data_IF_709234056111
#
_entry.id   IF_709234056111
#
_cell.length_a   1.000
_cell.length_b   1.000
_cell.length_c   1.000
_cell.angle_alpha   90.00
_cell.angle_beta   90.00
_cell.angle_gamma   90.00
#
_symmetry.space_group_name_H-M   'P 1'
#
loop_
_entity.id
_entity.type
_entity.pdbx_description
1 polymer ?
#
# COMPACT_ATOMS: atom_id res chain seq x y z
N UNK A 1 -3.29 14.28 12.09
CA UNK A 1 -3.65 13.13 11.79
C UNK A 1 -5.52 12.69 11.24
N UNK A 2 -6.02 13.80 12.11
CA UNK A 2 -7.49 13.62 11.79
C UNK A 2 -8.23 14.05 10.11
N UNK A 3 -7.20 14.40 9.70
CA UNK A 3 -7.99 14.83 7.98
C UNK A 3 -7.46 13.51 7.21
N UNK A 4 -6.91 12.56 7.47
CA UNK A 4 -6.29 11.72 6.44
C UNK A 4 -7.48 10.33 6.43
N UNK A 5 -7.87 10.43 7.50
CA UNK A 5 -9.25 9.56 8.41
C UNK A 5 -10.45 9.93 7.77
N UNK A 6 -10.64 10.84 7.14
CA UNK A 6 -11.97 11.77 6.86
C UNK A 6 -12.21 11.43 5.16
N UNK A 7 -11.22 11.39 4.41
CA UNK A 7 -11.04 11.16 3.14
C UNK A 7 -10.75 9.47 1.93
N UNK A 8 -10.61 8.80 3.47
CA UNK A 8 -10.65 7.45 3.48
C UNK A 8 -12.26 6.58 4.16
N UNK A 9 -13.10 7.73 4.07
CA UNK A 9 -14.43 7.07 4.43
C UNK A 9 -15.47 7.58 3.51
N UNK A 10 -15.06 8.90 2.89
CA UNK A 10 -15.66 9.58 1.46
C UNK A 10 -15.75 8.67 0.18
N UNK A 11 -14.34 8.52 0.26
CA UNK A 11 -13.97 7.59 -1.35
C UNK A 11 -14.14 5.99 -1.09
N UNK A 12 -14.35 5.92 0.25
CA UNK A 12 -14.51 4.57 0.54
C UNK A 12 -16.31 4.02 -0.03
N UNK A 13 -17.04 4.70 0.61
CA UNK A 13 -18.81 5.23 0.47
C UNK A 13 -19.08 4.20 -1.36
N UNK A 14 -18.62 5.55 -1.77
CA UNK A 14 -19.01 5.26 -3.70
C UNK A 14 -18.62 3.70 -4.05
N UNK A 15 -17.21 3.26 -3.57
CA UNK A 15 -16.77 2.06 -3.86
C UNK A 15 -17.36 0.65 -3.19
N UNK A 16 -17.95 1.34 -1.82
CA UNK A 16 -19.11 0.57 -1.05
C UNK A 16 -20.16 -0.31 -1.90
N UNK A 17 -20.51 0.60 -1.96
CA UNK A 17 -22.01 0.53 -2.88
C UNK A 17 -21.96 -0.32 -4.28
N UNK A 18 -20.90 -0.05 -4.40
CA UNK A 18 -20.51 -0.78 -5.93
C UNK A 18 -20.46 -2.08 -6.31
N UNK A 19 -19.71 -3.12 -4.48
CA UNK A 19 -19.56 -3.90 -4.44
C UNK A 19 -20.68 -4.68 -3.39
N UNK A 20 -21.30 -4.09 -2.41
CA UNK A 20 -22.48 -5.09 -2.16
C UNK A 20 -23.78 -5.37 -3.19
N UNK A 21 -23.45 -4.70 -4.44
CA UNK A 21 -24.90 -5.14 -5.36
C UNK A 21 -23.97 -6.30 -6.02
N UNK A 22 -22.89 -6.85 -5.98
CA UNK A 22 -22.75 -7.92 -6.89
C UNK A 22 -22.17 -9.40 -6.39
N UNK A 23 -22.67 -10.44 -6.73
CA UNK A 23 -22.63 -11.78 -6.27
C UNK A 23 -20.70 -11.66 -6.87
N UNK A 24 -19.78 -12.59 -6.04
CA UNK A 24 -18.91 -12.85 -6.45
C UNK A 24 -17.38 -11.86 -6.13
N UNK A 25 -17.01 -11.98 -4.47
CA UNK A 25 -15.99 -11.19 -3.71
C UNK A 25 -14.33 -11.60 -4.98
N UNK A 26 -14.57 -11.11 -5.88
CA UNK A 26 -13.04 -11.16 -6.23
C UNK A 26 -11.71 -9.76 -5.57
N UNK A 27 -12.05 -10.04 -4.47
CA UNK A 27 -11.04 -8.74 -3.26
C UNK A 27 -9.36 -9.26 -3.88
N UNK A 28 -9.30 -10.79 -3.99
CA UNK A 28 -7.87 -11.48 -4.32
C UNK A 28 -7.39 -10.57 -5.67
N UNK A 29 -8.31 -10.65 -6.76
CA UNK A 29 -8.16 -10.55 -7.74
C UNK A 29 -7.82 -8.73 -7.87
N UNK A 30 -7.91 -7.82 -6.60
CA UNK A 30 -7.70 -6.70 -6.71
C UNK A 30 -6.18 -6.24 -6.26
N UNK A 31 -6.52 -7.42 -4.29
CA UNK A 31 -4.98 -6.58 -3.59
C UNK A 31 -3.98 -7.53 -4.09
N UNK A 32 -3.51 -8.88 -4.95
CA UNK A 32 -2.70 -9.44 -5.58
C UNK A 32 -2.05 -8.19 -6.75
N UNK A 33 -2.50 -7.46 -7.42
CA UNK A 33 -1.86 -6.55 -8.41
C UNK A 33 -1.31 -5.44 -7.67
N UNK A 34 -2.19 -5.25 -6.42
CA UNK A 34 -1.53 -4.15 -5.49
C UNK A 34 -0.17 -4.34 -4.28
N UNK A 35 -0.22 -5.69 -3.64
CA UNK A 35 1.37 -6.52 -3.38
C UNK A 35 2.61 -5.83 -4.25
N UNK A 36 1.80 -6.48 -5.85
CA UNK A 36 3.11 -6.33 -6.78
C UNK A 36 3.57 -5.18 -6.56
N UNK A 37 2.68 -4.31 -7.40
CA UNK A 37 3.15 -3.02 -7.19
C UNK A 37 3.94 -2.30 -5.84
N UNK A 38 3.31 -2.58 -4.80
CA UNK A 38 4.53 -2.51 -3.60
C UNK A 38 5.73 -2.64 -3.26
N UNK A 39 5.89 -4.36 -3.98
CA UNK A 39 6.95 -4.66 -4.17
C UNK A 39 8.35 -4.16 -4.95
N UNK A 40 7.12 -3.48 -5.92
CA UNK A 40 8.34 -3.10 -7.36
C UNK A 40 8.76 -1.92 -6.42
N UNK A 41 7.87 -0.88 -6.26
CA UNK A 41 8.30 0.33 -5.99
C UNK A 41 9.26 0.24 -4.96
N UNK A 42 9.21 -0.43 -3.38
CA UNK A 42 10.02 -1.26 -2.78
C UNK A 42 11.33 -1.17 -3.05
N UNK A 43 11.19 -2.12 -4.34
CA UNK A 43 12.68 -2.26 -4.77
C UNK A 43 13.01 -1.16 -5.38
N UNK A 44 12.72 -0.28 -6.19
CA UNK A 44 13.00 0.64 -7.09
C UNK A 44 13.61 1.55 -6.21
N UNK A 45 12.62 1.66 -4.66
CA UNK A 45 13.26 2.80 -4.11
C UNK A 45 14.75 2.56 -3.34
N UNK A 46 14.79 1.03 -2.93
CA UNK A 46 16.02 0.16 -2.16
C UNK A 46 17.11 0.98 -3.31
N UNK A 47 17.21 0.54 -4.36
CA UNK A 47 17.74 0.80 -5.44
C UNK A 47 18.54 2.15 -5.53
N UNK A 48 17.41 2.70 -5.89
CA UNK A 48 17.42 4.72 -6.22
C UNK A 48 18.68 4.88 -4.76
N UNK A 49 17.82 4.46 -3.01
CA UNK A 49 18.90 4.53 -2.31
C UNK A 49 20.48 3.92 -2.48
N UNK A 50 20.92 2.67 -2.66
CA UNK A 50 22.33 2.35 -2.81
C UNK A 50 22.45 2.97 -3.59
N UNK A 51 21.92 3.24 -4.90
CA UNK A 51 22.68 4.24 -6.15
C UNK A 51 23.12 5.99 -5.97
N UNK A 52 22.65 6.09 -4.76
CA UNK A 52 22.54 7.40 -4.37
C UNK A 52 23.75 7.65 -3.71
N UNK A 53 24.45 6.32 -3.48
CA UNK A 53 26.03 6.40 -2.27
C UNK A 53 26.46 5.66 -3.20
N UNK A 54 26.72 5.31 -4.38
CA UNK A 54 27.80 4.89 -5.27
C UNK A 54 28.09 5.86 -6.75
N UNK A 55 29.07 6.56 -6.41
CA UNK A 55 29.32 7.50 -7.64
C UNK A 55 29.38 6.99 -8.94
N UNK A 56 30.10 5.35 -8.97
CA UNK A 56 30.57 5.00 -10.56
C UNK A 56 29.11 4.50 -11.27
N UNK A 57 28.24 4.27 -10.12
CA UNK A 57 26.77 3.83 -10.86
C UNK A 57 25.99 5.21 -11.05
N UNK A 58 26.34 6.58 -9.94
CA UNK A 58 25.45 7.54 -10.71
C UNK A 58 26.20 8.33 -11.66
N UNK A 59 27.39 7.92 -12.30
CA UNK A 59 28.13 8.18 -13.41
C UNK A 59 27.14 7.36 -14.96
N UNK A 60 26.85 6.37 -14.22
CA UNK A 60 26.98 5.60 -15.77
C UNK A 60 25.21 5.61 -15.93
N UNK A 61 23.86 6.20 -14.82
CA UNK A 61 22.95 6.60 -15.03
C UNK A 61 22.54 8.49 -15.22
N UNK A 62 23.98 8.69 -14.92
CA UNK A 62 23.76 10.06 -15.38
C UNK A 62 22.97 11.01 -14.44
N UNK A 63 22.93 10.55 -12.75
CA UNK A 63 22.15 11.42 -11.73
C UNK A 63 23.18 11.66 -10.68
N UNK A 64 22.69 12.72 -10.01
CA UNK A 64 23.41 13.44 -8.78
C UNK A 64 22.64 12.55 -7.94
N UNK A 65 23.82 12.43 -6.54
CA UNK A 65 23.31 11.59 -5.56
C UNK A 65 22.09 12.07 -5.05
N UNK A 66 21.82 13.37 -5.35
CA UNK A 66 20.40 14.20 -4.53
C UNK A 66 19.09 13.66 -5.51
N UNK A 67 19.24 13.27 -7.06
CA UNK A 67 18.25 13.23 -7.99
C UNK A 67 18.09 11.65 -7.65
N UNK A 68 18.99 10.73 -7.18
CA UNK A 68 18.52 9.40 -7.03
C UNK A 68 17.71 9.11 -6.15
N UNK A 69 18.21 10.06 -4.50
CA UNK A 69 18.06 10.31 -3.58
C UNK A 69 15.76 10.76 -3.34
N UNK A 70 16.05 11.77 -4.46
CA UNK A 70 14.65 12.14 -4.82
C UNK A 70 13.50 10.85 -5.03
N UNK A 71 14.52 10.19 -6.27
CA UNK A 71 13.83 9.25 -6.82
C UNK A 71 13.09 8.32 -5.92
N UNK A 72 13.90 7.76 -4.73
CA UNK A 72 13.89 6.65 -3.90
C UNK A 72 12.58 7.02 -3.03
N UNK A 73 12.76 8.58 -2.72
CA UNK A 73 11.77 9.09 -1.96
C UNK A 73 10.59 9.01 -2.40
N UNK A 74 10.33 9.51 -3.69
CA UNK A 74 9.25 9.63 -5.10
C UNK A 74 8.61 7.93 -4.48
N UNK A 75 9.42 7.04 -5.02
CA UNK A 75 8.67 5.58 -4.55
C UNK A 75 8.35 5.04 -3.22
N UNK A 76 9.16 5.38 -2.26
CA UNK A 76 8.42 5.48 -0.86
C UNK A 76 7.15 5.99 -0.80
N UNK A 77 7.01 7.40 -1.48
CA UNK A 77 5.94 8.26 -1.19
C UNK A 77 4.51 7.10 -2.08
N UNK A 78 4.69 6.14 -2.98
CA UNK A 78 4.00 6.06 -3.79
C UNK A 78 3.42 4.50 -2.70
N UNK A 79 4.12 4.01 -2.00
CA UNK A 79 3.84 2.91 -1.23
C UNK A 79 2.97 3.57 -0.60
N UNK A 80 3.34 4.75 0.46
CA UNK A 80 2.49 5.03 1.41
C UNK A 80 1.01 5.52 1.34
N UNK A 81 0.63 5.72 -0.40
CA UNK A 81 -0.27 6.14 -1.11
C UNK A 81 -1.14 4.95 -1.75
N UNK A 82 -0.48 3.17 -1.72
CA UNK A 82 -1.12 2.18 -2.43
C UNK A 82 -1.44 1.51 -0.59
N UNK A 83 -0.42 1.46 0.26
CA UNK A 83 -0.46 0.57 1.63
C UNK A 83 -1.72 0.65 1.96
N UNK A 84 -2.95 1.70 1.97
CA UNK A 84 -3.84 1.89 2.84
C UNK A 84 -5.10 1.13 1.97
N UNK A 85 -4.83 1.09 0.83
CA UNK A 85 -5.78 0.28 -0.03
C UNK A 85 -5.69 -0.54 -0.34
N UNK A 86 -4.11 -1.20 -0.42
CA UNK A 86 -3.88 -2.96 0.14
C UNK A 86 -4.13 -3.14 1.07
N UNK A 87 -4.02 -2.79 2.25
CA UNK A 87 -4.71 -3.04 3.49
C UNK A 87 -6.14 -3.26 3.69
N UNK A 88 -7.08 -2.43 3.19
CA UNK A 88 -8.28 -2.49 3.49
C UNK A 88 -9.16 -3.86 2.34
N UNK A 89 -8.81 -3.71 0.81
CA UNK A 89 -9.01 -5.15 0.50
C UNK A 89 -8.28 -6.41 0.82
N UNK A 90 -7.40 -6.51 1.42
CA UNK A 90 -6.75 -7.93 2.47
C UNK A 90 -8.07 -8.00 3.51
N UNK A 91 -8.39 -6.55 4.33
CA UNK A 91 -9.38 -6.92 5.22
C UNK A 91 -10.60 -7.36 5.06
N UNK A 92 -10.99 -6.41 3.79
CA UNK A 92 -12.67 -7.27 3.16
C UNK A 92 -12.71 -8.42 2.90
N UNK A 93 -11.83 -9.21 2.24
CA UNK A 93 -11.81 -10.61 1.78
C UNK A 93 -11.71 -11.53 3.01
N UNK A 94 -10.62 -11.45 4.03
CA UNK A 94 -10.38 -11.72 5.47
C UNK A 94 -11.80 -11.79 5.90
N UNK A 95 -12.63 -10.92 6.04
CA UNK A 95 -14.22 -10.63 6.52
C UNK A 95 -14.66 -11.48 5.93
N UNK A 96 -14.90 -11.30 4.09
CA UNK A 96 -15.83 -12.08 3.64
C UNK A 96 -15.48 -13.70 3.69
N UNK A 97 -14.25 -14.20 3.85
CA UNK A 97 -13.90 -15.34 3.76
C UNK A 97 -14.59 -15.76 5.64
N UNK A 98 -15.05 -14.79 6.41
CA UNK A 98 -15.27 -15.52 7.82
C UNK A 98 -13.89 -15.44 8.70
N UNK A 99 -12.84 -15.23 7.88
CA UNK A 99 -11.45 -14.95 9.03
C UNK A 99 -11.70 -14.40 9.93
N UNK A 100 -11.50 -14.15 11.42
CA UNK A 100 -11.42 -12.45 11.88
C UNK A 100 -10.09 -12.58 11.94
N UNK A 101 -9.18 -10.91 11.50
CA UNK A 101 -8.56 -10.78 11.18
C UNK A 101 -8.03 -10.51 12.38
N UNK A 102 -6.49 -10.98 12.61
CA UNK A 102 -6.09 -11.11 13.88
C UNK A 102 -5.74 -9.69 14.47
N UNK A 103 -5.90 -8.95 14.08
CA UNK A 103 -5.97 -7.43 14.83
C UNK A 103 -7.24 -7.22 15.63
N UNK A 104 -8.37 -8.01 14.82
CA UNK A 104 -9.50 -7.88 15.45
C UNK A 104 -9.33 -8.95 16.68
N UNK A 105 -8.89 -9.69 16.73
CA UNK A 105 -8.77 -10.60 17.92
C UNK A 105 -8.37 -9.66 19.14
N UNK A 106 -7.18 -8.89 18.81
CA UNK A 106 -6.18 -8.31 19.95
C UNK A 106 -7.06 -6.84 20.71
N UNK A 107 -8.16 -6.81 20.32
CA UNK A 107 -9.59 -6.02 20.83
C UNK A 107 -9.96 -6.03 21.64
N UNK A 108 -10.54 -7.93 21.06
CA UNK A 108 -11.61 -8.15 21.93
C UNK A 108 -11.20 -8.42 23.66
N UNK A 109 -9.43 -8.90 23.38
CA UNK A 109 -9.00 -9.32 24.53
C UNK A 109 -8.82 -8.27 26.05
N UNK A 110 -9.25 -6.69 24.80
CA UNK A 110 -8.62 -5.21 26.64
C UNK A 110 -10.26 -5.40 26.72
N UNK A 111 -11.25 -5.99 26.53
CA UNK A 111 -12.56 -5.36 26.90
C UNK A 111 -13.08 -6.68 27.72
N UNK A 112 -12.24 -7.46 28.72
CA UNK A 112 -12.70 -8.11 29.68
C UNK A 112 -12.12 -8.23 30.92
#
# INVERSE_FOLDING_TARGET
MARVLILNRDLNRDFYHKIEGGKTSKFFVLYFPCLFLIVIYHLLSVIYRIVSKDRTKLQDIKLSSKESEEISRKYEKKIDEIYPVYTWLVLQDERQAGRIPAWEGIRIVREI
#
